data_IF_940650687719
#
_entry.id   IF_940650687719
#
_cell.length_a   1.000
_cell.length_b   1.000
_cell.length_c   1.000
_cell.angle_alpha   90.00
_cell.angle_beta   90.00
_cell.angle_gamma   90.00
#
_symmetry.space_group_name_H-M   'P 1'
#
loop_
_entity.id
_entity.type
_entity.pdbx_description
1 polymer ?
#
# COMPACT_ATOMS: atom_id res chain seq x y z
N UNK A 1 -5.54 11.07 11.35
CA UNK A 1 -7.04 10.24 11.65
C UNK A 1 -8.33 11.09 11.00
N UNK A 2 -8.99 11.01 10.23
CA UNK A 2 -10.25 12.13 9.88
C UNK A 2 -11.44 11.83 10.74
N UNK A 3 -11.79 12.38 11.45
CA UNK A 3 -13.03 12.24 12.02
C UNK A 3 -14.48 12.36 11.14
N UNK A 4 -14.03 12.42 10.30
CA UNK A 4 -15.01 12.19 9.23
C UNK A 4 -15.65 10.82 8.86
N UNK A 5 -14.55 10.12 9.59
CA UNK A 5 -14.83 8.35 9.45
C UNK A 5 -15.44 7.91 10.63
N UNK A 6 -15.35 8.34 11.63
CA UNK A 6 -16.27 7.52 12.90
C UNK A 6 -17.73 8.50 12.74
N UNK A 7 -18.01 9.65 12.72
CA UNK A 7 -19.53 10.21 12.58
C UNK A 7 -20.25 9.51 11.18
N UNK A 8 -19.50 8.59 10.27
CA UNK A 8 -20.61 8.04 9.55
C UNK A 8 -21.36 7.45 9.84
N UNK A 9 -21.60 6.63 11.28
CA UNK A 9 -21.78 5.03 11.81
C UNK A 9 -22.60 5.64 13.08
N UNK A 10 -22.70 6.90 13.72
CA UNK A 10 -23.44 7.33 14.24
C UNK A 10 -24.70 7.78 14.25
N UNK A 11 -25.17 8.36 13.26
CA UNK A 11 -26.45 9.11 12.74
C UNK A 11 -27.61 8.32 12.25
N UNK A 12 -27.43 7.53 12.56
CA UNK A 12 -28.43 6.47 12.41
C UNK A 12 -29.39 5.53 13.72
N UNK A 13 -28.92 6.03 14.29
CA UNK A 13 -29.15 5.62 15.86
C UNK A 13 -30.26 6.49 16.89
N UNK A 14 -29.79 7.84 16.60
CA UNK A 14 -31.19 8.75 17.07
C UNK A 14 -32.55 8.66 16.42
N UNK A 15 -33.89 8.83 16.68
CA UNK A 15 -35.05 8.34 17.29
C UNK A 15 -35.32 9.93 16.67
N UNK A 16 -36.88 10.11 16.10
CA UNK A 16 -37.35 11.39 15.58
C UNK A 16 -37.60 12.54 16.67
N UNK A 17 -37.49 11.90 17.99
CA UNK A 17 -37.91 13.06 18.90
C UNK A 17 -36.80 14.38 19.57
N UNK A 18 -35.42 14.84 19.29
CA UNK A 18 -35.06 15.80 19.89
C UNK A 18 -34.52 16.54 19.02
N UNK A 19 -35.30 16.48 18.02
CA UNK A 19 -34.70 17.79 16.77
C UNK A 19 -35.86 19.10 17.15
N UNK A 20 -36.12 19.26 18.44
CA UNK A 20 -36.85 20.66 18.91
C UNK A 20 -36.71 21.07 19.64
N UNK A 21 -35.53 21.88 19.89
CA UNK A 21 -35.31 22.89 20.74
C UNK A 21 -33.78 23.67 20.15
N UNK A 22 -33.95 25.49 20.34
CA UNK A 22 -32.80 25.80 20.09
C UNK A 22 -32.56 26.81 18.90
N UNK A 23 -33.75 27.16 18.60
CA UNK A 23 -33.63 28.48 17.46
C UNK A 23 -33.49 30.01 18.59
N UNK A 24 -31.88 30.52 18.48
CA UNK A 24 -31.70 31.68 18.58
C UNK A 24 -31.00 31.95 17.76
N UNK A 25 -31.52 33.73 16.81
CA UNK A 25 -30.53 34.63 15.86
C UNK A 25 -29.92 35.55 16.80
N UNK A 26 -28.70 35.81 15.68
CA UNK A 26 -28.03 37.20 15.62
C UNK A 26 -27.00 37.26 14.69
N UNK A 27 -27.57 38.25 14.30
CA UNK A 27 -27.02 39.06 12.93
C UNK A 27 -25.49 39.80 12.79
N UNK A 28 -25.63 39.86 11.14
CA UNK A 28 -25.02 40.67 10.35
C UNK A 28 -23.42 41.33 10.76
N UNK A 29 -22.47 41.47 9.33
CA UNK A 29 -21.16 41.83 8.77
C UNK A 29 -20.26 41.12 9.15
N UNK A 30 -19.44 40.88 8.40
CA UNK A 30 -18.58 41.67 6.97
C UNK A 30 -17.87 40.82 6.46
N UNK A 31 -17.90 41.03 4.89
CA UNK A 31 -17.23 40.11 3.78
C UNK A 31 -15.88 40.65 3.56
N UNK A 32 -14.72 40.49 3.43
CA UNK A 32 -13.56 40.77 2.67
C UNK A 32 -13.41 40.30 1.04
N UNK A 33 -13.18 41.20 0.30
CA UNK A 33 -13.03 41.29 -0.54
C UNK A 33 -11.33 40.08 -1.63
N UNK A 34 -11.58 39.48 -2.78
CA UNK A 34 -10.62 38.44 -2.92
C UNK A 34 -9.61 39.82 -3.60
N UNK A 35 -8.18 38.85 -3.86
CA UNK A 35 -7.33 39.82 -4.14
C UNK A 35 -6.72 39.48 -6.32
N UNK A 36 -6.58 40.44 -6.47
CA UNK A 36 -6.57 40.46 -8.36
C UNK A 36 -5.25 39.28 -9.00
N UNK A 37 -6.00 38.75 -9.92
CA UNK A 37 -5.35 38.09 -11.13
C UNK A 37 -3.71 38.87 -12.02
N UNK A 38 -2.87 38.78 -11.95
CA UNK A 38 -1.81 38.79 -12.14
C UNK A 38 -1.74 38.16 -13.79
N UNK A 39 -1.50 39.16 -15.30
CA UNK A 39 -1.52 38.22 -16.40
C UNK A 39 0.19 38.01 -16.63
N UNK A 40 -0.08 36.80 -17.29
CA UNK A 40 0.93 36.00 -18.39
C UNK A 40 1.61 36.77 -19.36
N UNK A 41 2.51 37.19 -20.02
CA UNK A 41 2.69 37.79 -21.61
C UNK A 41 3.34 36.27 -22.29
N UNK A 42 2.63 36.65 -23.53
CA UNK A 42 2.91 35.60 -24.51
C UNK A 42 4.13 35.40 -25.18
N UNK A 43 4.32 34.39 -25.58
CA UNK A 43 5.45 33.56 -26.46
C UNK A 43 6.38 34.27 -27.41
N UNK A 44 7.72 34.40 -27.82
CA UNK A 44 8.08 34.47 -29.71
C UNK A 44 8.32 33.26 -30.44
N UNK A 45 8.38 33.71 -31.79
CA UNK A 45 8.09 32.55 -32.52
C UNK A 45 9.74 32.29 -33.32
N UNK A 46 10.33 31.32 -33.41
CA UNK A 46 10.95 31.27 -35.03
C UNK A 46 12.47 32.03 -35.28
N UNK A 47 13.42 31.49 -35.13
CA UNK A 47 14.87 31.46 -36.03
C UNK A 47 15.90 30.45 -36.08
N UNK A 48 16.29 29.77 -36.98
CA UNK A 48 16.60 29.60 -38.19
C UNK A 48 18.21 29.14 -37.81
N UNK A 49 18.77 27.82 -37.48
CA UNK A 49 20.38 27.48 -37.76
C UNK A 49 20.60 26.49 -38.75
N UNK A 50 20.85 26.62 -40.08
CA UNK A 50 21.33 25.51 -40.93
C UNK A 50 22.91 25.25 -40.59
N UNK A 51 23.68 24.06 -40.51
CA UNK A 51 24.95 23.76 -41.13
C UNK A 51 25.00 22.70 -41.58
N UNK A 52 25.69 22.53 -42.55
CA UNK A 52 25.99 21.34 -43.60
C UNK A 52 26.75 20.41 -42.95
N UNK A 53 26.49 19.17 -44.08
CA UNK A 53 27.26 18.29 -44.59
C UNK A 53 26.56 16.95 -45.46
N UNK A 54 27.20 17.09 -46.96
CA UNK A 54 27.53 16.27 -47.78
C UNK A 54 26.22 14.94 -48.07
N UNK A 55 26.42 15.16 -49.73
CA UNK A 55 25.52 14.04 -50.03
C UNK A 55 26.23 13.02 -50.57
N UNK A 56 26.54 11.74 -50.81
CA UNK A 56 26.86 10.64 -51.64
C UNK A 56 25.64 9.90 -51.74
N UNK A 57 25.62 9.81 -53.02
CA UNK A 57 24.55 8.71 -53.59
C UNK A 57 24.65 7.32 -53.60
N UNK A 58 23.96 6.32 -53.28
CA UNK A 58 23.91 5.28 -53.61
C UNK A 58 22.56 4.46 -54.05
N UNK A 59 22.10 4.07 -55.24
CA UNK A 59 21.09 3.67 -55.21
C UNK A 59 20.82 2.00 -55.15
N UNK A 60 19.86 1.52 -54.22
CA UNK A 60 18.99 0.36 -53.96
C UNK A 60 17.87 0.57 -53.43
N UNK A 61 17.13 -0.83 -53.80
CA UNK A 61 15.63 -0.81 -54.03
C UNK A 61 14.95 -0.68 -52.17
N UNK A 62 13.49 -0.98 -52.31
CA UNK A 62 12.63 -1.14 -51.33
C UNK A 62 12.55 -1.96 -50.83
N UNK A 63 13.48 -2.66 -49.54
CA UNK A 63 13.20 -3.55 -48.39
C UNK A 63 12.10 -3.93 -48.13
N UNK A 64 12.00 -5.08 -48.11
CA UNK A 64 10.12 -5.80 -47.46
C UNK A 64 10.42 -5.96 -45.49
N UNK A 65 9.82 -5.89 -45.20
CA UNK A 65 9.43 -6.12 -43.72
C UNK A 65 10.44 -7.08 -43.31
N UNK A 66 11.35 -6.75 -42.08
CA UNK A 66 12.16 -7.64 -41.84
C UNK A 66 11.19 -8.69 -40.58
N UNK A 67 11.05 -10.12 -40.68
CA UNK A 67 10.87 -10.74 -39.54
C UNK A 67 11.23 -11.11 -38.42
N UNK A 68 10.53 -10.41 -37.54
CA UNK A 68 11.23 -10.27 -36.04
C UNK A 68 11.07 -12.02 -35.66
N UNK A 69 12.21 -12.61 -35.99
CA UNK A 69 12.95 -13.61 -35.24
C UNK A 69 12.03 -13.92 -33.73
N UNK A 70 11.19 -15.17 -33.36
CA UNK A 70 10.77 -15.58 -32.95
C UNK A 70 12.36 -16.22 -31.64
N UNK A 71 12.46 -16.01 -30.37
CA UNK A 71 13.83 -16.66 -29.65
C UNK A 71 13.17 -18.08 -28.79
N UNK A 72 13.41 -19.29 -29.83
CA UNK A 72 12.74 -20.69 -29.64
C UNK A 72 13.04 -20.78 -28.08
N UNK A 73 12.09 -20.83 -26.72
CA UNK A 73 12.32 -21.92 -25.58
C UNK A 73 12.05 -23.20 -26.20
N UNK A 74 13.05 -23.82 -25.18
CA UNK A 74 13.21 -25.06 -25.48
C UNK A 74 12.44 -26.38 -24.60
N UNK A 75 11.45 -25.29 -23.36
CA UNK A 75 10.71 -26.09 -22.88
C UNK A 75 9.32 -26.19 -23.88
N UNK A 76 8.88 -27.24 -24.40
CA UNK A 76 7.45 -27.72 -25.12
C UNK A 76 6.16 -26.52 -24.78
N UNK A 77 5.89 -25.55 -24.32
CA UNK A 77 5.11 -24.63 -23.71
C UNK A 77 5.36 -23.65 -25.52
N UNK A 78 3.95 -23.78 -26.46
CA UNK A 78 3.23 -23.09 -27.15
C UNK A 78 3.40 -21.83 -26.94
N UNK A 79 4.41 -20.96 -27.52
CA UNK A 79 4.78 -19.11 -27.11
C UNK A 79 4.28 -18.43 -28.13
N UNK A 80 4.29 -17.37 -28.23
CA UNK A 80 4.07 -16.24 -28.64
C UNK A 80 2.06 -16.50 -29.31
N UNK A 81 2.21 -16.14 -30.40
CA UNK A 81 0.61 -16.55 -30.89
C UNK A 81 -0.53 -17.22 -31.21
N UNK A 82 0.56 -18.37 -31.12
CA UNK A 82 0.26 -20.19 -31.27
C UNK A 82 -0.29 -20.50 -30.09
N UNK A 83 0.39 -20.11 -28.72
CA UNK A 83 0.28 -20.34 -27.00
C UNK A 83 -1.16 -18.95 -27.47
N UNK A 84 -1.41 -18.04 -27.31
CA UNK A 84 -3.07 -17.37 -27.25
C UNK A 84 -3.85 -17.92 -27.88
N UNK A 85 -3.64 -18.70 -28.92
CA UNK A 85 -4.63 -18.88 -29.54
C UNK A 85 -5.15 -20.35 -28.68
N UNK A 86 -4.44 -21.14 -28.70
CA UNK A 86 -4.16 -22.83 -27.85
C UNK A 86 -5.11 -21.73 -26.12
N UNK A 87 -4.39 -21.31 -25.19
CA UNK A 87 -5.69 -20.53 -24.40
C UNK A 87 -6.28 -20.08 -24.69
N UNK A 88 -6.95 -19.57 -25.18
CA UNK A 88 -8.26 -19.34 -25.88
C UNK A 88 -9.31 -20.46 -26.71
N UNK A 89 -8.26 -21.51 -26.76
CA UNK A 89 -9.26 -22.61 -27.54
C UNK A 89 -9.29 -22.27 -28.71
N UNK A 90 -8.66 -21.41 -29.95
CA UNK A 90 -9.06 -21.14 -31.22
C UNK A 90 -8.06 -22.08 -32.21
N UNK A 91 -8.39 -22.08 -33.25
CA UNK A 91 -7.31 -22.67 -34.22
C UNK A 91 -6.45 -21.80 -34.27
N UNK A 92 -5.17 -22.04 -34.35
CA UNK A 92 -4.16 -20.54 -34.65
C UNK A 92 -4.14 -20.02 -36.61
N UNK A 93 -4.01 -21.14 -36.98
CA UNK A 93 -3.65 -21.35 -38.81
C UNK A 93 -5.16 -21.06 -39.53
N UNK A 94 -5.92 -21.05 -38.90
CA UNK A 94 -7.37 -20.95 -39.62
C UNK A 94 -8.59 -20.52 -39.25
N UNK A 95 -9.66 -19.70 -39.89
CA UNK A 95 -10.49 -19.48 -39.24
C UNK A 95 -12.12 -20.28 -38.71
N UNK A 96 -12.22 -20.14 -37.36
CA UNK A 96 -13.31 -21.09 -36.95
C UNK A 96 -14.68 -20.77 -37.78
N UNK A 97 -15.98 -22.01 -37.78
CA UNK A 97 -17.01 -21.60 -38.66
C UNK A 97 -17.74 -20.46 -38.58
N UNK A 98 -17.97 -20.08 -37.05
CA UNK A 98 -18.29 -18.98 -36.71
C UNK A 98 -17.53 -17.41 -37.20
N UNK A 99 -16.49 -17.25 -37.37
CA UNK A 99 -15.45 -16.19 -37.67
C UNK A 99 -15.92 -16.10 -39.04
N UNK A 100 -16.09 -17.47 -39.98
CA UNK A 100 -16.31 -17.41 -41.45
C UNK A 100 -17.84 -16.85 -41.68
N UNK A 101 -18.45 -17.07 -40.85
CA UNK A 101 -20.12 -16.51 -40.88
C UNK A 101 -19.81 -15.07 -40.61
N UNK A 102 -19.22 -14.80 -39.52
CA UNK A 102 -19.38 -13.68 -38.98
C UNK A 102 -18.47 -12.16 -40.18
N UNK A 103 -17.85 -12.77 -40.89
CA UNK A 103 -16.16 -12.60 -41.82
C UNK A 103 -16.39 -13.37 -43.34
N UNK A 104 -17.55 -12.99 -43.92
CA UNK A 104 -18.10 -13.90 -45.02
C UNK A 104 -16.47 -13.42 -46.29
N UNK A 105 -16.77 -12.26 -46.46
CA UNK A 105 -15.99 -11.18 -47.16
C UNK A 105 -13.93 -11.61 -47.18
N UNK A 106 -13.58 -11.76 -45.61
CA UNK A 106 -12.50 -12.17 -45.19
C UNK A 106 -12.60 -13.87 -45.83
N UNK A 107 -13.44 -14.70 -45.04
CA UNK A 107 -13.83 -16.27 -45.28
C UNK A 107 -13.05 -16.64 -46.84
N UNK A 108 -13.89 -15.79 -48.08
CA UNK A 108 -13.58 -16.08 -49.33
C UNK A 108 -12.84 -14.68 -50.12
N UNK A 109 -11.87 -14.27 -49.37
CA UNK A 109 -10.59 -13.65 -49.60
C UNK A 109 -9.78 -14.27 -49.81
N UNK A 110 -8.25 -13.71 -50.56
CA UNK A 110 -7.25 -14.28 -50.82
C UNK A 110 -6.50 -14.94 -49.71
N UNK A 111 -5.59 -15.80 -49.66
CA UNK A 111 -4.58 -16.57 -48.57
C UNK A 111 -4.14 -15.40 -47.58
N UNK A 112 -3.74 -14.17 -48.41
CA UNK A 112 -2.72 -14.04 -47.56
C UNK A 112 -3.92 -12.50 -46.61
N UNK A 113 -5.20 -12.39 -47.34
CA UNK A 113 -6.22 -11.70 -46.39
C UNK A 113 -6.57 -12.05 -45.41
N UNK A 114 -7.10 -13.66 -45.08
CA UNK A 114 -6.96 -15.04 -44.52
C UNK A 114 -6.06 -14.71 -43.28
N UNK A 115 -4.69 -14.67 -43.59
CA UNK A 115 -3.20 -14.71 -42.84
C UNK A 115 -3.23 -13.20 -42.00
N UNK A 116 -3.52 -12.12 -42.76
CA UNK A 116 -3.46 -10.98 -41.58
C UNK A 116 -5.07 -11.26 -40.83
N UNK A 117 -5.98 -11.58 -41.33
CA UNK A 117 -7.16 -11.65 -39.69
C UNK A 117 -6.31 -12.47 -38.55
N UNK A 118 -5.88 -13.37 -39.18
CA UNK A 118 -5.65 -14.48 -37.87
C UNK A 118 -4.51 -14.07 -37.57
N UNK A 119 -3.64 -13.43 -37.83
CA UNK A 119 -2.80 -12.55 -37.08
C UNK A 119 -3.45 -11.24 -36.28
N UNK A 120 -3.75 -10.53 -36.83
CA UNK A 120 -4.25 -9.36 -35.89
C UNK A 120 -5.21 -9.89 -34.58
N UNK A 121 -6.18 -11.06 -35.06
CA UNK A 121 -7.09 -12.00 -34.12
C UNK A 121 -6.13 -12.59 -33.08
N UNK A 122 -4.92 -13.07 -33.04
CA UNK A 122 -3.83 -14.00 -32.65
C UNK A 122 -3.22 -12.34 -31.90
N UNK A 123 -3.00 -12.10 -32.64
CA UNK A 123 -2.51 -10.63 -31.45
C UNK A 123 -3.27 -9.79 -30.70
N UNK A 124 -4.70 -9.97 -30.71
CA UNK A 124 -5.41 -9.30 -29.80
C UNK A 124 -5.65 -10.65 -28.64
N UNK A 125 -6.08 -11.85 -28.57
CA UNK A 125 -5.90 -12.45 -27.89
C UNK A 125 -4.67 -12.70 -27.07
N UNK A 126 -3.56 -12.37 -27.37
CA UNK A 126 -2.36 -12.33 -26.90
C UNK A 126 -2.31 -11.28 -26.01
N UNK A 127 -2.57 -10.13 -26.26
CA UNK A 127 -2.60 -8.96 -25.30
C UNK A 127 -3.98 -8.97 -24.77
N UNK A 128 -4.69 -9.64 -24.82
CA UNK A 128 -5.98 -10.12 -23.65
C UNK A 128 -5.63 -10.84 -22.34
N UNK A 129 -4.43 -11.91 -22.86
CA UNK A 129 -3.73 -12.75 -22.16
C UNK A 129 -2.81 -12.30 -21.00
N UNK A 130 -2.41 -11.60 -21.49
CA UNK A 130 -1.23 -11.01 -20.63
C UNK A 130 -2.09 -9.49 -19.87
N UNK A 131 -3.23 -9.00 -20.41
CA UNK A 131 -3.39 -7.92 -19.94
C UNK A 131 -4.48 -8.87 -18.20
N UNK A 132 -5.22 -9.74 -18.52
CA UNK A 132 -5.32 -10.80 -17.51
C UNK A 132 -4.57 -11.32 -16.60
N UNK A 133 -3.08 -11.48 -16.97
CA UNK A 133 -1.85 -12.03 -16.55
C UNK A 133 -1.70 -11.02 -15.43
N UNK A 134 -1.62 -9.47 -16.09
CA UNK A 134 -1.37 -8.52 -15.50
C UNK A 134 -2.22 -7.79 -14.01
N UNK A 135 -3.61 -8.01 -14.34
CA UNK A 135 -4.78 -8.61 -13.57
C UNK A 135 -4.23 -8.98 -12.15
N UNK A 136 -4.05 -10.26 -12.43
CA UNK A 136 -3.28 -11.12 -11.26
C UNK A 136 -1.76 -10.54 -10.39
N UNK A 137 -0.98 -10.21 -11.42
CA UNK A 137 0.12 -9.81 -10.73
C UNK A 137 -0.39 -8.19 -9.75
N UNK A 138 -0.94 -7.32 -10.22
CA UNK A 138 -1.67 -6.50 -9.25
C UNK A 138 -2.43 -6.93 -8.11
N UNK A 139 -3.24 -7.77 -8.33
CA UNK A 139 -3.68 -8.54 -7.23
C UNK A 139 -2.51 -9.41 -6.27
N UNK A 140 -1.04 -9.54 -6.51
CA UNK A 140 -0.21 -10.32 -5.67
C UNK A 140 0.34 -8.77 -5.20
N UNK A 141 0.56 -7.50 -6.20
CA UNK A 141 1.03 -6.68 -5.39
C UNK A 141 -0.19 -5.65 -4.82
N UNK A 142 -0.91 -5.86 -4.73
CA UNK A 142 -1.98 -5.99 -3.80
C UNK A 142 -1.53 -6.33 -2.00
N UNK A 143 -1.50 -8.07 -2.16
CA UNK A 143 -1.34 -8.61 -1.22
C UNK A 143 -0.20 -8.32 -0.08
N UNK A 144 1.23 -8.20 -1.25
CA UNK A 144 1.99 -7.52 -0.45
C UNK A 144 2.40 -6.44 -0.65
N UNK A 145 1.20 -4.98 -0.74
CA UNK A 145 1.58 -3.49 -0.78
C UNK A 145 2.66 -3.01 -1.66
N UNK A 146 3.14 -3.80 -2.50
CA UNK A 146 4.31 -3.32 -3.09
C UNK A 146 4.66 -3.98 -4.84
N UNK A 147 5.39 -3.29 -5.66
CA UNK A 147 6.01 -3.85 -6.68
C UNK A 147 6.44 -4.81 -6.58
N UNK A 148 6.01 -6.03 -7.82
CA UNK A 148 6.83 -7.15 -7.26
C UNK A 148 8.60 -7.53 -8.13
N UNK A 149 8.87 -5.82 -8.50
CA UNK A 149 9.88 -5.85 -8.70
C UNK A 149 10.88 -5.50 -7.71
N UNK A 150 10.25 -5.10 -6.56
CA UNK A 150 10.85 -4.73 -5.37
C UNK A 150 10.73 -5.84 -4.12
N UNK A 151 10.18 -6.99 -4.64
CA UNK A 151 10.01 -8.06 -3.67
C UNK A 151 10.66 -9.11 -4.03
N UNK A 152 11.63 -9.91 -2.10
CA UNK A 152 12.31 -10.79 -2.09
C UNK A 152 12.39 -11.94 -2.98
N UNK A 153 12.43 -12.32 -4.12
CA UNK A 153 12.67 -13.36 -4.84
C UNK A 153 12.56 -14.85 -3.61
N UNK A 154 13.37 -14.63 -3.02
CA UNK A 154 13.58 -16.19 -2.18
C UNK A 154 12.79 -16.37 -0.90
N UNK A 155 12.26 -14.84 -0.43
CA UNK A 155 11.58 -15.01 0.73
C UNK A 155 10.60 -14.58 1.22
N UNK A 156 10.00 -13.50 0.40
CA UNK A 156 8.50 -12.68 -0.12
C UNK A 156 7.38 -13.73 0.53
N UNK A 157 7.51 -15.08 0.93
CA UNK A 157 6.38 -15.75 1.18
C UNK A 157 6.94 -16.77 2.42
N UNK A 158 8.11 -15.98 3.06
CA UNK A 158 8.59 -17.10 4.53
C UNK A 158 7.75 -17.25 5.03
N UNK A 159 6.25 -16.49 5.34
CA UNK A 159 5.54 -16.39 6.61
C UNK A 159 4.25 -16.92 5.84
N UNK A 160 4.22 -17.64 4.70
CA UNK A 160 2.63 -18.75 4.17
C UNK A 160 2.81 -19.83 5.12
N UNK A 161 4.08 -20.50 5.27
CA UNK A 161 3.58 -21.74 6.48
C UNK A 161 3.46 -21.33 7.58
N UNK A 162 2.81 -20.07 8.29
CA UNK A 162 2.15 -20.06 9.46
C UNK A 162 0.79 -19.20 9.18
N UNK A 163 0.21 -19.44 8.17
CA UNK A 163 -1.19 -18.99 7.53
C UNK A 163 -2.34 -19.48 8.55
N UNK A 164 -3.31 -18.85 9.14
CA UNK A 164 -4.38 -18.88 9.78
C UNK A 164 -4.84 -20.12 9.13
N UNK A 165 -5.74 -21.28 9.29
CA UNK A 165 -6.87 -22.12 9.03
C UNK A 165 -8.36 -21.45 9.01
N UNK A 166 -8.82 -21.54 7.80
CA UNK A 166 -10.45 -21.47 7.91
C UNK A 166 -10.13 -19.75 6.89
N UNK A 167 -11.45 -19.65 6.45
CA UNK A 167 -11.96 -18.64 5.32
C UNK A 167 -11.67 -17.08 6.04
N UNK A 168 -10.83 -16.30 4.90
CA UNK A 168 -10.97 -14.74 5.49
C UNK A 168 -12.15 -14.30 5.78
N UNK A 169 -12.52 -13.71 7.32
CA UNK A 169 -13.54 -12.67 7.40
C UNK A 169 -13.54 -11.43 7.41
N UNK A 170 -14.44 -10.54 7.79
CA UNK A 170 -14.16 -8.48 7.39
C UNK A 170 -15.26 -8.89 8.51
N UNK A 171 -14.90 -7.31 9.10
CA UNK A 171 -15.24 -7.17 10.19
C UNK A 171 -16.16 -5.53 10.11
N UNK A 172 -17.72 -6.08 9.47
CA UNK A 172 -18.51 -5.78 9.32
C UNK A 172 -19.37 -4.40 10.21
N UNK A 173 -19.16 -4.02 11.24
CA UNK A 173 -19.18 -2.88 12.31
C UNK A 173 -18.05 -1.70 12.16
N UNK A 174 -16.83 -2.12 11.23
CA UNK A 174 -15.76 -1.61 11.34
C UNK A 174 -14.62 -2.28 12.33
N UNK A 175 -13.07 -2.21 11.82
CA UNK A 175 -12.20 -2.39 12.82
C UNK A 175 -11.76 -1.69 13.93
N UNK A 176 -12.40 -0.51 13.60
CA UNK A 176 -11.69 0.59 14.63
C UNK A 176 -12.75 0.23 15.94
N UNK A 177 -13.84 -0.66 16.35
CA UNK A 177 -14.02 -1.38 17.24
C UNK A 177 -12.91 -2.00 18.64
N UNK A 178 -12.36 -2.21 17.62
CA UNK A 178 -11.21 -3.44 18.45
C UNK A 178 -9.82 -2.50 19.01
N UNK A 179 -9.41 -1.58 18.51
CA UNK A 179 -8.37 -0.71 19.47
C UNK A 179 -9.21 0.60 20.37
N UNK A 180 -10.65 1.10 19.91
CA UNK A 180 -11.40 1.56 20.98
C UNK A 180 -11.31 0.66 22.38
N UNK A 181 -11.94 -0.46 22.28
CA UNK A 181 -12.24 -1.68 23.34
C UNK A 181 -10.68 -1.75 24.06
N UNK A 182 -9.98 -1.81 23.39
CA UNK A 182 -8.60 -2.22 23.64
C UNK A 182 -7.87 -0.74 24.73
N UNK A 183 -8.69 0.69 24.63
CA UNK A 183 -7.85 1.51 25.01
C UNK A 183 -8.67 1.88 26.12
N UNK A 184 -9.99 1.03 26.89
CA UNK A 184 -10.71 1.34 28.21
C UNK A 184 -9.50 1.12 29.04
N UNK A 185 -9.45 2.24 29.54
CA UNK A 185 -8.77 2.26 31.52
C UNK A 185 -7.13 2.77 30.96
N UNK A 186 -6.77 2.47 29.64
CA UNK A 186 -5.61 3.14 29.48
C UNK A 186 -5.17 4.87 29.58
N UNK A 187 -3.80 4.94 30.16
CA UNK A 187 -3.69 6.54 29.47
C UNK A 187 -2.74 6.79 28.57
N UNK A 188 -4.31 7.63 27.57
CA UNK A 188 -3.61 8.06 26.43
C UNK A 188 -3.40 9.74 25.86
N UNK A 189 -2.47 9.45 26.08
CA UNK A 189 -1.94 11.12 25.48
C UNK A 189 -2.25 11.10 23.91
N UNK A 190 -3.35 12.05 23.36
CA UNK A 190 -3.71 11.97 21.78
C UNK A 190 -3.14 13.38 21.44
N UNK A 191 -2.51 13.53 20.18
CA UNK A 191 -2.47 14.88 20.03
C UNK A 191 -1.36 15.23 20.43
N UNK A 192 -0.03 14.41 20.52
CA UNK A 192 1.03 14.31 21.69
C UNK A 192 2.25 13.65 20.26
N UNK A 193 3.05 14.60 19.79
CA UNK A 193 3.79 13.74 19.34
C UNK A 193 5.33 13.63 19.71
N UNK A 194 5.51 12.97 19.71
CA UNK A 194 6.76 12.28 20.42
C UNK A 194 8.38 12.72 19.12
N UNK A 195 9.23 13.73 19.42
CA UNK A 195 10.28 14.29 18.52
C UNK A 195 11.20 13.86 18.89
N UNK A 196 11.85 13.61 20.04
CA UNK A 196 13.07 12.91 20.80
C UNK A 196 12.93 11.78 21.72
N UNK A 197 13.82 10.56 21.61
CA UNK A 197 13.72 9.31 22.78
C UNK A 197 15.59 9.87 23.43
N UNK A 198 15.84 10.13 24.56
CA UNK A 198 16.90 10.25 24.85
C UNK A 198 17.11 9.03 26.07
N UNK A 199 18.15 8.04 26.04
CA UNK A 199 18.12 6.97 26.91
C UNK A 199 19.36 6.66 27.06
N UNK A 200 19.54 6.47 28.36
CA UNK A 200 20.43 6.33 29.33
C UNK A 200 21.10 4.55 30.22
N UNK A 201 21.82 4.83 30.89
CA UNK A 201 21.71 3.64 31.66
C UNK A 201 20.49 3.78 33.16
N UNK A 202 20.04 5.44 33.14
CA UNK A 202 19.46 5.70 34.33
C UNK A 202 18.02 5.76 33.82
N UNK A 203 17.79 5.42 32.84
CA UNK A 203 16.49 5.68 32.19
C UNK A 203 15.77 6.29 30.72
N UNK A 204 14.58 6.56 30.63
CA UNK A 204 14.49 7.50 29.50
C UNK A 204 13.35 8.74 29.21
N UNK A 205 13.92 9.52 28.82
CA UNK A 205 13.40 11.17 28.53
C UNK A 205 12.62 11.19 27.34
N UNK A 206 11.61 11.54 26.67
CA UNK A 206 11.16 11.48 25.50
C UNK A 206 10.30 13.01 25.71
N UNK A 207 10.94 13.43 24.53
CA UNK A 207 10.56 15.11 24.10
C UNK A 207 9.26 14.86 22.99
N UNK A 208 8.14 15.53 23.73
CA UNK A 208 6.76 15.59 22.94
C UNK A 208 6.75 16.92 22.68
N UNK A 209 5.83 17.14 21.76
CA UNK A 209 5.48 18.65 20.82
C UNK A 209 3.80 18.19 20.65
N UNK A 210 2.66 19.35 20.78
CA UNK A 210 1.61 19.22 20.26
C UNK A 210 1.58 19.06 18.62
N UNK A 211 0.87 18.38 17.69
CA UNK A 211 1.28 18.42 16.02
C UNK A 211 0.51 19.68 15.32
N UNK A 212 -0.17 20.65 15.64
CA UNK A 212 -0.38 21.34 15.28
C UNK A 212 -0.49 22.98 15.89
N UNK A 213 -0.01 22.73 17.03
CA UNK A 213 0.42 23.74 17.78
C UNK A 213 2.12 24.24 18.08
N UNK A 214 2.80 25.20 18.33
CA UNK A 214 3.67 25.67 18.32
C UNK A 214 4.14 25.71 19.64
N UNK A 215 3.64 24.77 20.91
CA UNK A 215 4.02 24.82 22.40
C UNK A 215 4.82 24.49 22.58
N UNK A 216 5.61 24.54 23.31
CA UNK A 216 6.51 24.10 24.05
C UNK A 216 6.32 23.01 24.64
N UNK A 217 7.59 21.91 24.11
CA UNK A 217 8.18 20.62 24.38
C UNK A 217 8.06 20.10 25.80
N UNK A 218 6.78 18.94 26.01
CA UNK A 218 6.73 18.75 27.67
C UNK A 218 7.79 17.12 27.45
N UNK A 219 8.69 17.12 28.16
CA UNK A 219 9.07 15.66 28.43
C UNK A 219 8.44 14.67 29.44
N UNK A 220 8.91 13.27 29.28
CA UNK A 220 7.90 12.11 29.90
C UNK A 220 9.34 11.31 30.84
N UNK A 221 9.37 11.17 31.48
CA UNK A 221 10.40 10.62 31.83
C UNK A 221 10.15 9.17 32.76
N UNK A 222 11.04 7.58 32.43
CA UNK A 222 10.16 6.66 32.69
C UNK A 222 11.98 5.72 32.94
N UNK A 223 11.14 3.99 32.83
CA UNK A 223 12.39 3.64 33.48
C UNK A 223 12.99 2.81 31.85
N UNK A 224 11.47 2.71 31.29
CA UNK A 224 11.66 1.90 29.89
C UNK A 224 10.73 2.70 29.13
N UNK A 225 11.24 2.47 27.25
CA UNK A 225 10.24 2.90 26.38
C UNK A 225 10.01 2.01 25.45
N UNK A 226 8.45 1.63 25.05
CA UNK A 226 8.30 1.05 23.99
C UNK A 226 8.09 1.61 22.55
N UNK A 227 8.78 1.43 21.55
CA UNK A 227 8.36 2.03 20.26
C UNK A 227 7.80 1.06 19.68
N UNK A 228 6.71 1.74 19.32
CA UNK A 228 5.62 1.14 18.04
C UNK A 228 5.69 1.96 16.97
N UNK A 229 6.36 2.72 16.80
CA UNK A 229 6.52 3.79 15.59
C UNK A 229 6.52 2.97 14.26
N UNK A 230 5.62 3.17 13.19
CA UNK A 230 5.52 2.10 12.21
C UNK A 230 7.27 2.44 11.55
N UNK A 231 7.30 1.85 10.74
CA UNK A 231 8.46 1.10 10.48
C UNK A 231 8.83 2.42 8.83
N UNK A 232 8.34 2.84 8.27
CA UNK A 232 7.75 4.12 7.34
C UNK A 232 8.27 5.62 8.42
N UNK A 233 7.61 5.48 9.34
CA UNK A 233 8.15 6.53 10.63
C UNK A 233 9.71 6.37 10.54
N UNK A 234 10.24 5.31 11.58
CA UNK A 234 11.14 4.97 11.76
C UNK A 234 12.53 5.30 10.75
N UNK A 235 12.05 4.89 8.83
CA UNK A 235 12.59 5.02 7.52
C UNK A 235 13.38 6.38 7.33
N UNK A 236 12.01 7.19 7.66
CA UNK A 236 12.24 8.93 7.83
C UNK A 236 13.35 9.49 9.27
N UNK A 237 12.98 8.81 9.80
CA UNK A 237 14.06 9.23 11.22
C UNK A 237 15.52 9.26 10.85
N UNK A 238 15.83 7.84 10.13
CA UNK A 238 17.40 7.69 10.03
C UNK A 238 17.88 8.85 8.48
N UNK A 239 16.80 9.43 7.75
CA UNK A 239 17.09 11.01 7.18
C UNK A 239 17.17 11.86 7.63
N UNK A 240 16.97 11.98 9.24
CA UNK A 240 16.70 13.59 9.93
C UNK A 240 15.77 14.29 9.19
N UNK A 241 15.00 13.59 8.17
CA UNK A 241 14.24 14.50 6.79
C UNK A 241 12.70 14.65 6.77
N UNK A 242 11.81 15.59 7.69
CA UNK A 242 10.33 15.70 7.12
C UNK A 242 9.42 15.66 8.16
N UNK A 243 8.54 15.79 8.24
CA UNK A 243 7.70 16.65 9.65
C UNK A 243 7.49 14.74 10.30
N UNK A 244 7.48 14.92 11.72
CA UNK A 244 7.01 13.58 12.52
C UNK A 244 8.39 12.37 12.43
N UNK A 245 9.74 12.85 11.86
CA UNK A 245 10.62 12.31 12.13
C UNK A 245 10.81 12.22 14.20
N UNK A 246 11.34 11.16 14.80
CA UNK A 246 11.69 10.95 15.63
C UNK A 246 13.51 11.17 15.79
N UNK A 247 14.46 11.66 16.87
CA UNK A 247 16.01 11.63 16.94
C UNK A 247 16.13 10.36 18.18
N UNK A 248 16.71 9.54 18.18
CA UNK A 248 17.32 8.29 19.22
C UNK A 248 18.87 9.44 19.71
N UNK A 249 18.65 9.33 21.12
CA UNK A 249 19.93 9.82 21.68
C UNK A 249 20.30 9.16 22.54
N UNK A 250 21.20 8.31 22.52
CA UNK A 250 22.36 8.20 21.61
C UNK A 250 21.77 7.42 20.35
N UNK A 251 22.11 7.56 19.48
CA UNK A 251 21.79 7.15 17.99
C UNK A 251 21.28 5.61 17.72
N UNK A 252 20.52 5.06 17.14
CA UNK A 252 20.28 3.27 16.83
C UNK A 252 21.33 3.07 16.55
N UNK A 253 21.84 1.96 17.02
CA UNK A 253 23.11 1.00 16.73
C UNK A 253 22.88 0.88 15.20
N UNK A 254 23.86 0.64 14.34
CA UNK A 254 24.92 -0.14 13.14
C UNK A 254 23.45 -1.36 12.90
N UNK A 255 23.39 -2.23 13.52
CA UNK A 255 22.72 -3.58 13.20
C UNK A 255 20.96 -3.01 12.59
N UNK A 256 20.90 -2.45 13.98
CA UNK A 256 19.47 -1.88 13.74
C UNK A 256 19.37 -1.01 12.31
N UNK A 257 19.53 0.23 12.44
CA UNK A 257 19.47 1.14 11.35
C UNK A 257 19.69 0.20 9.68
N UNK A 258 20.73 -0.87 9.71
CA UNK A 258 20.59 -1.12 8.19
C UNK A 258 19.74 -2.31 8.42
N UNK A 259 18.94 -2.82 9.61
CA UNK A 259 17.76 -4.31 9.39
C UNK A 259 16.74 -2.97 9.06
N UNK A 260 16.28 -1.62 9.64
CA UNK A 260 15.74 -0.51 9.52
C UNK A 260 15.78 -0.06 7.67
N UNK A 261 17.18 -0.48 6.88
CA UNK A 261 17.28 0.69 5.72
C UNK A 261 16.97 -0.89 5.23
N UNK A 262 16.93 -2.01 5.40
CA UNK A 262 17.16 -3.13 4.64
C UNK A 262 15.61 -3.47 4.37
N UNK A 263 14.80 -3.19 4.97
CA UNK A 263 13.21 -4.12 5.39
C UNK A 263 12.47 -2.71 4.16
N UNK A 264 11.46 -3.74 3.58
CA UNK A 264 10.27 -3.18 2.54
C UNK A 264 9.28 -2.46 3.30
N UNK A 265 8.77 -1.19 3.09
CA UNK A 265 7.84 -0.65 3.35
C UNK A 265 6.92 -0.35 2.42
N UNK A 266 5.73 -0.83 2.46
CA UNK A 266 4.57 -1.01 0.86
C UNK A 266 3.45 -0.05 1.06
N UNK A 267 2.79 0.35 0.13
CA UNK A 267 1.91 1.34 0.22
C UNK A 267 0.86 0.84 -0.62
N UNK A 268 -0.46 0.88 -0.43
CA UNK A 268 -1.86 0.34 -0.65
C UNK A 268 -3.31 1.37 -0.39
N UNK A 269 -3.28 2.20 -1.31
CA UNK A 269 -4.62 2.68 -1.07
C UNK A 269 -5.65 2.07 -1.70
N UNK A 270 -6.69 2.98 -0.57
CA UNK A 270 -8.63 2.52 -0.50
C UNK A 270 -9.15 3.52 -0.91
N UNK A 271 -10.45 3.55 -2.15
CA UNK A 271 -11.49 4.39 -2.40
C UNK A 271 -12.66 3.88 -2.19
N UNK A 272 -13.08 4.42 -0.84
CA UNK A 272 -14.80 4.21 -0.46
C UNK A 272 -15.72 4.82 -1.41
N UNK A 273 -16.45 4.58 -2.00
CA UNK A 273 -17.75 4.79 -2.40
C UNK A 273 -19.30 4.80 -1.65
N UNK A 274 -19.95 5.98 -1.58
CA UNK A 274 -21.16 5.26 -0.65
C UNK A 274 -22.25 6.11 -1.67
N UNK A 275 -22.96 5.20 -1.86
CA UNK A 275 -23.91 4.94 -2.82
C UNK A 275 -25.60 5.44 -2.02
N UNK A 276 -26.73 5.93 -2.43
CA UNK A 276 -28.13 5.91 -2.14
C UNK A 276 -28.44 4.28 -2.92
N UNK A 277 -28.52 3.86 -3.39
CA UNK A 277 -28.96 2.11 -3.45
C UNK A 277 -27.71 1.56 -4.12
N UNK A 278 -28.15 -0.49 -4.42
CA UNK A 278 -27.15 -1.13 -4.50
C UNK A 278 -27.38 -1.05 -6.26
N UNK A 279 -26.47 -1.05 -7.22
CA UNK A 279 -26.60 -1.22 -8.44
C UNK A 279 -25.49 -2.49 -9.21
N UNK A 280 -24.85 -3.14 -8.21
CA UNK A 280 -23.96 -4.47 -8.31
C UNK A 280 -24.68 -5.21 -7.94
N UNK A 281 -24.23 -6.60 -8.71
CA UNK A 281 -24.38 -7.61 -7.89
C UNK A 281 -24.28 -8.28 -6.25
N UNK A 282 -25.31 -8.33 -5.21
CA UNK A 282 -25.50 -7.92 -4.01
C UNK A 282 -24.46 -9.57 -3.75
N UNK A 283 -24.67 -10.40 -4.51
CA UNK A 283 -24.16 -11.62 -3.84
C UNK A 283 -22.39 -11.84 -4.37
N UNK A 284 -22.04 -11.02 -4.88
CA UNK A 284 -20.62 -10.72 -5.30
C UNK A 284 -19.81 -10.03 -4.18
N UNK A 285 -18.99 -10.33 -3.51
CA UNK A 285 -18.30 -10.03 -2.38
C UNK A 285 -17.12 -9.32 -3.12
N UNK A 286 -16.90 -9.41 -4.37
CA UNK A 286 -15.91 -8.62 -4.90
C UNK A 286 -15.73 -8.66 -6.38
N UNK A 287 -15.63 -7.95 -7.11
CA UNK A 287 -15.29 -7.86 -8.95
C UNK A 287 -13.99 -7.07 -9.41
N UNK A 288 -13.48 -7.70 -10.22
CA UNK A 288 -11.85 -7.17 -10.73
C UNK A 288 -12.45 -6.10 -12.11
N UNK A 289 -11.36 -5.16 -12.45
CA UNK A 289 -11.13 -4.41 -13.58
C UNK A 289 -9.86 -4.74 -14.02
N UNK A 290 -9.66 -5.39 -15.14
CA UNK A 290 -8.71 -5.40 -15.61
C UNK A 290 -7.86 -4.03 -16.93
N UNK A 291 -6.65 -3.18 -16.35
CA UNK A 291 -6.05 -2.18 -16.45
C UNK A 291 -5.72 -2.34 -17.62
N UNK A 292 -5.69 -1.42 -18.92
CA UNK A 292 -5.33 -1.48 -20.18
C UNK A 292 -3.82 -1.68 -20.63
N UNK A 293 -2.90 -1.42 -19.57
CA UNK A 293 -1.48 -1.49 -19.55
C UNK A 293 -0.51 -1.77 -18.34
N UNK A 294 0.19 -2.51 -18.40
CA UNK A 294 0.97 -3.32 -17.20
C UNK A 294 1.55 -1.97 -16.42
N UNK A 295 1.87 -0.64 -16.76
CA UNK A 295 1.85 0.16 -15.83
C UNK A 295 0.62 0.49 -15.25
N UNK A 296 -0.85 0.61 -15.54
CA UNK A 296 -1.80 0.83 -14.90
C UNK A 296 -2.27 -0.56 -13.96
N UNK A 297 -2.04 -1.75 -14.09
CA UNK A 297 -2.59 -2.86 -13.50
C UNK A 297 -3.12 -2.61 -12.18
N UNK A 298 -2.70 -1.85 -11.34
CA UNK A 298 -2.72 -1.81 -10.16
C UNK A 298 -4.20 -0.34 -9.58
N UNK A 299 -4.57 0.18 -10.77
CA UNK A 299 -5.09 1.42 -10.51
C UNK A 299 -6.69 0.47 -10.79
N UNK A 300 -6.99 1.32 -9.14
CA UNK A 300 -8.64 0.78 -9.63
C UNK A 300 -9.09 -0.87 -9.95
N UNK A 301 -8.08 -1.64 -9.87
CA UNK A 301 -8.08 -2.88 -9.91
C UNK A 301 -9.35 -4.22 -9.79
N UNK A 302 -9.35 -3.98 -8.21
CA UNK A 302 -10.50 -4.63 -7.60
C UNK A 302 -11.60 -3.42 -6.69
N UNK A 303 -12.27 -4.26 -7.16
CA UNK A 303 -13.65 -3.68 -6.29
C UNK A 303 -14.42 -4.63 -5.08
N UNK A 304 -14.71 -3.85 -3.70
CA UNK A 304 -15.36 -4.87 -3.27
C UNK A 304 -16.83 -4.71 -2.10
N UNK A 305 -17.42 -5.46 -2.14
CA UNK A 305 -18.86 -5.23 -1.38
C UNK A 305 -19.20 -6.25 -0.52
N UNK A 306 -18.38 -5.32 0.84
CA UNK A 306 -18.22 -6.16 2.27
C UNK A 306 -19.37 -5.91 3.05
N UNK A 307 -20.07 -4.25 2.88
CA UNK A 307 -20.85 -3.91 3.95
C UNK A 307 -22.25 -3.86 3.64
N UNK A 308 -23.17 -4.32 4.64
CA UNK A 308 -24.50 -3.89 4.51
C UNK A 308 -24.96 -2.90 3.37
N UNK A 309 -25.00 -1.59 3.83
CA UNK A 309 -25.16 -0.63 3.34
C UNK A 309 -24.30 0.02 1.64
N UNK A 310 -25.22 0.45 1.09
CA UNK A 310 -24.85 0.51 -0.43
C UNK A 310 -23.37 0.93 -0.61
N UNK A 311 -22.08 0.82 -0.31
CA UNK A 311 -20.75 1.32 -0.80
C UNK A 311 -20.11 0.01 -1.36
N UNK A 312 -19.30 0.83 -2.25
CA UNK A 312 -18.34 0.04 -3.08
C UNK A 312 -16.93 0.42 -2.36
N UNK A 313 -15.44 -0.29 -2.65
CA UNK A 313 -14.55 -0.14 -2.12
C UNK A 313 -13.67 -0.67 -3.27
N UNK A 314 -13.09 0.49 -4.15
CA UNK A 314 -12.06 0.34 -4.71
C UNK A 314 -10.65 0.40 -4.36
N UNK A 315 -9.90 -0.49 -4.68
CA UNK A 315 -8.25 -0.85 -4.81
C UNK A 315 -7.27 -0.34 -5.61
N UNK A 316 -6.41 0.12 -5.21
CA UNK A 316 -5.03 1.24 -5.84
C UNK A 316 -3.84 0.13 -5.17
N UNK A 317 -3.18 -0.82 -6.11
CA UNK A 317 -1.99 -1.54 -5.74
C UNK A 317 -0.85 -1.01 -6.67
N UNK A 318 0.20 -1.54 -6.27
CA UNK A 318 1.67 -1.55 -6.77
C UNK A 318 1.94 0.28 -7.65
N UNK A 319 3.01 0.02 -8.37
CA UNK A 319 3.31 1.16 -9.05
C UNK A 319 1.93 2.49 -8.93
N UNK A 320 0.57 2.12 -9.31
CA UNK A 320 -0.51 2.50 -9.02
C UNK A 320 -0.57 3.50 -7.90
N UNK A 321 -0.45 2.95 -7.07
CA UNK A 321 -0.64 3.23 -5.52
C UNK A 321 -0.14 4.46 -4.80
N UNK A 322 1.25 5.06 -5.40
CA UNK A 322 2.38 6.31 -5.01
C UNK A 322 2.00 7.01 -5.82
N UNK A 323 1.67 6.82 -7.26
CA UNK A 323 1.30 8.04 -8.73
C UNK A 323 -0.12 8.46 -8.05
N UNK A 324 -0.69 7.75 -8.00
CA UNK A 324 -2.43 8.50 -7.57
C UNK A 324 -2.90 9.21 -6.15
N UNK A 325 -2.04 8.93 -5.09
CA UNK A 325 -1.48 9.92 -4.15
C UNK A 325 -1.41 11.26 -4.74
N UNK A 326 -0.80 11.74 -5.88
CA UNK A 326 -0.41 12.57 -6.04
C UNK A 326 -1.79 13.66 -7.35
N UNK A 327 -2.82 12.35 -7.38
CA UNK A 327 -3.58 12.99 -8.22
C UNK A 327 -4.72 13.81 -6.96
N UNK A 328 -6.15 14.48 -7.40
CA UNK A 328 -6.65 14.95 -6.76
C UNK A 328 -7.88 13.76 -6.58
N UNK A 329 -8.95 14.20 -5.23
CA UNK A 329 -10.03 13.40 -5.04
C UNK A 329 -10.76 12.85 -5.83
N UNK A 330 -11.43 14.07 -6.41
CA UNK A 330 -12.76 14.43 -7.65
C UNK A 330 -11.74 13.28 -8.94
N UNK A 331 -10.88 13.04 -9.49
CA UNK A 331 -10.57 13.09 -10.64
C UNK A 331 -10.52 11.16 -10.29
N UNK A 332 -10.01 11.20 -8.97
CA UNK A 332 -9.98 9.31 -8.69
C UNK A 332 -11.39 8.66 -8.27
N UNK A 333 -12.26 9.79 -7.99
CA UNK A 333 -13.91 9.27 -7.80
C UNK A 333 -14.47 9.22 -9.36
N UNK A 334 -13.49 10.23 -10.13
CA UNK A 334 -13.91 10.16 -11.25
C UNK A 334 -14.17 9.11 -11.90
N UNK A 335 -12.66 8.41 -12.21
CA UNK A 335 -12.00 7.37 -12.94
C UNK A 335 -12.94 6.09 -12.63
N UNK A 336 -13.02 6.14 -10.93
CA UNK A 336 -13.90 4.83 -10.67
C UNK A 336 -15.09 4.79 -11.07
N UNK A 337 -15.90 5.88 -11.08
CA UNK A 337 -17.20 6.06 -11.75
C UNK A 337 -17.13 5.93 -12.67
N UNK A 338 -16.19 6.07 -14.00
CA UNK A 338 -16.15 5.28 -15.27
C UNK A 338 -15.69 3.93 -15.33
N UNK A 339 -15.06 3.83 -14.35
CA UNK A 339 -14.45 2.02 -14.71
C UNK A 339 -16.11 1.44 -14.04
N UNK A 340 -16.97 1.75 -12.93
CA UNK A 340 -18.34 1.30 -12.69
C UNK A 340 -19.10 1.30 -13.77
N UNK A 341 -18.95 2.68 -14.91
CA UNK A 341 -20.00 2.64 -15.74
C UNK A 341 -19.57 1.56 -17.20
N UNK A 342 -18.69 1.36 -17.36
CA UNK A 342 -17.91 0.51 -18.20
C UNK A 342 -18.61 -1.11 -17.84
N UNK A 343 -18.91 -1.22 -16.61
CA UNK A 343 -19.10 -2.50 -16.09
C UNK A 343 -20.42 -2.92 -15.99
N UNK A 344 -21.73 -1.77 -15.38
CA UNK A 344 -22.89 -1.56 -15.11
C UNK A 344 -23.34 -0.86 -16.08
N UNK A 345 -22.93 0.20 -16.80
CA UNK A 345 -23.89 0.85 -17.79
C UNK A 345 -24.16 2.43 -16.74
N UNK A 346 -23.93 3.43 -18.70
CA UNK A 346 -23.86 4.98 -17.59
C UNK A 346 -25.48 4.90 -16.87
N UNK A 347 -26.88 4.16 -17.21
CA UNK A 347 -27.66 4.73 -16.56
C UNK A 347 -27.89 4.23 -15.27
N UNK A 348 -27.32 2.78 -15.01
CA UNK A 348 -27.33 2.56 -14.01
C UNK A 348 -26.35 3.47 -13.10
N UNK A 349 -25.46 3.73 -12.67
CA UNK A 349 -24.53 4.02 -11.60
C UNK A 349 -24.88 5.55 -11.56
N UNK A 350 -25.23 6.05 -10.39
CA UNK A 350 -25.41 6.79 -9.69
C UNK A 350 -24.02 7.74 -9.33
N UNK A 351 -24.14 8.93 -8.75
CA UNK A 351 -23.22 9.69 -8.30
C UNK A 351 -23.10 9.10 -6.44
N UNK A 352 -21.78 9.06 -6.11
CA UNK A 352 -21.39 8.93 -5.09
C UNK A 352 -22.02 10.07 -3.94
N UNK A 353 -22.56 9.77 -2.79
CA UNK A 353 -23.12 10.68 -1.95
C UNK A 353 -21.57 11.36 -0.88
N UNK A 354 -20.87 10.45 -0.75
CA UNK A 354 -19.57 10.66 -0.32
C UNK A 354 -18.55 9.48 -1.07
N UNK A 355 -17.37 9.99 -0.32
CA UNK A 355 -16.41 9.45 -1.17
C UNK A 355 -15.32 9.86 -0.07
N UNK A 356 -13.64 8.52 0.10
CA UNK A 356 -13.46 9.06 0.69
C UNK A 356 -11.77 8.01 0.22
N UNK A 357 -10.51 8.85 0.31
CA UNK A 357 -9.39 8.71 -0.87
C UNK A 357 -8.28 8.39 0.53
N UNK A 358 -7.92 6.93 0.33
CA UNK A 358 -6.92 7.25 1.93
C UNK A 358 -5.27 7.25 0.92
N UNK A 359 -4.48 8.09 1.72
CA UNK A 359 -3.37 8.37 1.16
C UNK A 359 -1.77 7.64 2.05
N UNK A 360 -1.68 6.49 2.55
CA UNK A 360 -1.10 5.90 3.17
C UNK A 360 0.41 6.01 3.27
N UNK A 361 0.86 6.65 1.91
CA UNK A 361 2.28 6.94 2.02
C UNK A 361 2.44 8.80 2.06
N UNK A 362 1.79 9.67 2.31
CA UNK A 362 1.41 10.87 2.53
C UNK A 362 1.33 11.25 4.05
N UNK A 363 0.70 10.38 4.54
CA UNK A 363 0.21 10.32 6.09
C UNK A 363 1.53 10.11 7.11
N UNK A 364 1.77 11.04 7.29
CA UNK A 364 2.93 11.52 8.37
C UNK A 364 2.99 10.55 9.30
N UNK A 365 2.28 9.71 10.18
CA UNK A 365 2.65 8.92 10.85
C UNK A 365 2.73 7.67 10.38
N UNK A 366 2.28 7.57 9.21
CA UNK A 366 2.34 5.91 8.68
C UNK A 366 3.95 6.02 7.78
N UNK A 367 3.75 6.82 7.18
CA UNK A 367 4.63 6.90 5.76
C UNK A 367 5.00 5.56 5.04
N UNK A 368 3.41 4.94 4.57
CA UNK A 368 3.34 3.63 4.40
C UNK A 368 2.23 2.91 4.59
N UNK A 369 1.78 1.65 3.98
CA UNK A 369 0.99 0.36 4.94
C UNK A 369 1.10 -0.50 5.88
N UNK A 370 2.37 -0.66 5.11
CA UNK A 370 3.10 -2.09 6.03
C UNK A 370 4.29 -2.75 5.53
N UNK A 371 4.79 -3.21 6.12
CA UNK A 371 5.71 -3.82 6.19
C UNK A 371 6.23 -5.11 5.14
N UNK A 372 7.31 -5.63 4.07
CA UNK A 372 7.85 -6.45 3.11
C UNK A 372 8.97 -6.41 3.00
N UNK A 373 9.06 -7.97 2.79
CA UNK A 373 10.52 -8.52 2.46
C UNK A 373 11.15 -8.07 1.32
N UNK A 374 11.94 -6.91 1.13
CA UNK A 374 12.38 -6.42 -0.01
C UNK A 374 13.68 -7.17 -0.59
N UNK A 375 14.01 -7.21 -1.79
CA UNK A 375 15.24 -7.45 -2.51
C UNK A 375 16.73 -7.48 -1.44
N UNK A 376 17.06 -8.50 -0.87
CA UNK A 376 18.15 -7.90 -0.13
C UNK A 376 18.25 -7.82 1.53
N UNK A 377 16.67 -7.84 1.89
CA UNK A 377 16.31 -8.49 3.16
C UNK A 377 15.49 -9.60 3.34
N UNK A 378 14.97 -10.42 4.61
CA UNK A 378 15.22 -11.51 4.93
C UNK A 378 14.57 -11.29 5.99
N UNK A 379 13.27 -12.20 6.54
CA UNK A 379 13.13 -13.10 8.07
C UNK A 379 13.67 -12.51 9.12
N UNK A 380 15.28 -12.55 9.03
CA UNK A 380 15.89 -11.79 10.34
C UNK A 380 16.21 -10.61 10.50
N UNK A 381 15.38 -9.76 9.61
CA UNK A 381 15.28 -8.46 9.96
C UNK A 381 14.05 -8.05 10.64
N UNK A 382 13.19 -8.89 10.69
CA UNK A 382 11.92 -8.76 11.61
C UNK A 382 12.09 -9.00 13.25
N UNK A 383 13.63 -9.90 12.94
CA UNK A 383 14.02 -10.41 14.25
C UNK A 383 14.78 -9.51 15.02
N UNK A 384 16.08 -8.73 14.27
CA UNK A 384 16.75 -7.30 14.44
C UNK A 384 15.63 -6.50 15.14
N UNK A 385 14.87 -6.22 13.97
CA UNK A 385 13.57 -4.96 14.70
C UNK A 385 13.30 -5.36 15.88
N UNK A 386 12.91 -6.02 16.59
CA UNK A 386 12.74 -6.70 17.60
C UNK A 386 13.05 -6.90 18.97
N UNK A 387 14.64 -6.72 18.71
CA UNK A 387 15.98 -6.58 19.23
C UNK A 387 15.83 -5.47 20.29
N UNK A 388 15.63 -5.44 21.26
CA UNK A 388 15.68 -3.95 22.48
C UNK A 388 17.25 -3.51 22.26
N UNK A 389 16.75 -2.32 22.88
CA UNK A 389 18.20 -1.70 22.73
C UNK A 389 18.27 -1.12 24.39
N UNK A 390 20.20 -1.72 24.96
CA UNK A 390 20.34 -1.10 25.94
C UNK A 390 21.38 0.45 25.85
N UNK A 391 20.93 1.18 27.06
CA UNK A 391 22.68 2.34 27.05
C UNK A 391 23.99 2.23 26.86
N UNK A 392 24.51 1.05 26.34
CA UNK A 392 25.78 1.11 25.80
C UNK A 392 25.19 -0.40 25.02
N UNK A 393 25.05 -0.64 22.94
CA UNK A 393 24.67 -1.52 22.77
C UNK A 393 25.71 -2.42 22.00
N UNK A 394 25.36 -3.42 22.66
CA UNK A 394 26.39 -4.78 22.04
C UNK A 394 25.49 -5.16 20.89
N UNK A 395 25.85 -6.52 19.96
CA UNK A 395 25.45 -6.97 19.25
C UNK A 395 24.14 -7.78 19.70
N UNK A 396 23.20 -7.88 18.90
CA UNK A 396 22.14 -8.71 19.59
C UNK A 396 22.25 -10.00 20.01
N UNK A 397 23.47 -10.83 19.96
CA UNK A 397 23.76 -12.30 19.84
C UNK A 397 25.13 -11.72 20.79
N UNK A 398 25.21 -10.83 21.63
CA UNK A 398 26.12 -10.83 22.60
C UNK A 398 25.41 -11.40 23.89
N UNK A 399 26.44 -11.99 24.83
CA UNK A 399 26.21 -12.42 26.09
C UNK A 399 25.37 -11.39 27.22
N UNK A 400 24.64 -11.77 27.89
CA UNK A 400 24.03 -10.75 28.73
C UNK A 400 24.42 -9.87 29.87
N UNK A 401 24.60 -8.98 29.56
CA UNK A 401 25.17 -8.02 30.97
C UNK A 401 24.34 -7.27 31.67
N UNK A 402 24.49 -7.56 32.95
CA UNK A 402 23.60 -7.15 34.23
C UNK A 402 23.55 -5.98 34.15
N UNK A 403 25.03 -4.89 34.49
CA UNK A 403 25.23 -3.69 34.02
C UNK A 403 24.44 -2.95 32.93
N UNK A 404 24.10 -3.51 31.73
CA UNK A 404 23.57 -2.68 30.71
C UNK A 404 22.04 -3.25 29.94
N UNK A 405 21.39 -3.13 30.90
CA UNK A 405 19.79 -3.37 31.17
C UNK A 405 19.18 -2.71 29.46
N UNK A 406 18.39 -3.35 28.85
CA UNK A 406 17.76 -2.61 28.06
C UNK A 406 16.50 -1.29 28.66
N UNK A 407 16.82 -0.45 27.71
CA UNK A 407 15.86 0.77 27.99
C UNK A 407 15.05 1.16 26.66
N UNK A 408 15.14 1.03 25.52
CA UNK A 408 13.95 1.05 24.30
C UNK A 408 13.54 -0.37 23.65
N UNK A 409 12.48 -0.63 23.80
CA UNK A 409 12.15 -1.92 23.32
C UNK A 409 11.29 -1.38 22.20
N UNK A 410 11.25 -2.43 21.32
CA UNK A 410 10.25 -2.34 19.86
C UNK A 410 9.30 -3.48 19.58
N UNK A 411 8.12 -2.70 19.40
CA UNK A 411 6.86 -4.06 19.02
C UNK A 411 6.18 -3.44 18.00
N UNK A 412 5.22 -3.57 17.20
CA UNK A 412 4.24 -3.00 15.43
C UNK A 412 4.77 -4.45 14.71
N UNK A 413 3.88 -4.12 13.81
CA UNK A 413 3.99 -5.50 12.52
C UNK A 413 5.35 -5.37 12.09
N UNK A 414 6.31 -5.09 12.14
CA UNK A 414 7.74 -4.87 11.48
C UNK A 414 8.42 -5.82 12.36
N UNK A 415 8.24 -6.29 13.81
CA UNK A 415 8.80 -6.65 14.50
C UNK A 415 8.30 -8.11 15.08
N UNK A 416 7.35 -8.64 14.04
CA UNK A 416 7.16 -10.01 14.52
C UNK A 416 7.50 -10.66 12.96
N UNK A 417 8.38 -11.66 13.03
CA UNK A 417 8.85 -12.64 11.93
C UNK A 417 7.38 -13.31 10.70
N UNK A 418 6.91 -14.13 11.46
CA UNK A 418 5.91 -15.20 11.63
C UNK A 418 4.50 -14.39 11.17
N UNK A 419 4.63 -13.02 11.49
CA UNK A 419 3.17 -12.57 11.08
C UNK A 419 3.03 -10.92 11.15
N UNK A 420 4.00 -10.78 9.80
CA UNK A 420 4.14 -9.32 9.71
C UNK A 420 3.13 -8.59 8.73
N UNK A 421 3.66 -7.47 8.92
CA UNK A 421 2.12 -6.67 7.95
C UNK A 421 0.67 -6.97 8.57
N UNK A 422 0.47 -7.44 9.05
CA UNK A 422 -1.12 -8.06 10.26
C UNK A 422 -1.05 -7.12 11.37
N UNK A 423 -2.72 -6.69 11.65
CA UNK A 423 -3.23 -6.63 12.75
C UNK A 423 -2.66 -7.56 14.25
N UNK A 424 -2.78 -9.26 14.11
CA UNK A 424 -2.90 -9.74 14.62
C UNK A 424 -0.94 -10.09 14.90
N UNK A 425 -0.05 -9.61 13.93
CA UNK A 425 1.00 -9.79 14.17
C UNK A 425 1.42 -8.51 15.23
N UNK A 426 1.01 -7.40 14.75
CA UNK A 426 1.10 -5.99 15.85
C UNK A 426 0.42 -6.27 17.36
N UNK A 427 -1.24 -7.02 17.41
CA UNK A 427 -0.82 -7.48 18.95
C UNK A 427 -0.08 -8.55 19.67
N UNK A 428 0.25 -9.13 18.68
CA UNK A 428 1.22 -10.80 19.79
C UNK A 428 2.48 -9.49 19.48
N UNK A 429 3.10 -8.92 18.84
CA UNK A 429 4.79 -8.37 18.94
C UNK A 429 4.48 -7.33 20.67
N UNK A 430 3.02 -6.32 20.63
CA UNK A 430 2.61 -5.93 21.98
C UNK A 430 3.01 -7.24 22.93
N UNK A 431 2.26 -7.93 22.82
CA UNK A 431 2.26 -9.11 23.89
C UNK A 431 3.51 -9.66 24.36
N UNK A 432 4.43 -9.73 23.54
CA UNK A 432 5.41 -10.45 23.67
C UNK A 432 6.60 -8.99 24.38
N UNK A 433 6.59 -7.65 23.82
CA UNK A 433 7.35 -6.46 24.44
C UNK A 433 6.85 -6.43 26.17
N UNK A 434 5.56 -6.40 26.48
CA UNK A 434 4.82 -6.36 27.57
C UNK A 434 5.33 -7.68 28.38
N UNK A 435 5.30 -8.48 27.82
CA UNK A 435 6.48 -9.87 28.81
C UNK A 435 7.75 -9.65 28.87
N UNK A 436 8.22 -9.32 28.00
CA UNK A 436 9.72 -8.95 28.54
C UNK A 436 10.57 -7.72 29.03
N UNK A 437 9.34 -6.58 29.03
CA UNK A 437 9.53 -5.69 29.83
C UNK A 437 9.23 -6.14 31.44
N UNK A 438 8.19 -6.98 31.54
CA UNK A 438 7.60 -7.13 32.71
C UNK A 438 8.76 -7.93 33.53
N UNK A 439 9.16 -8.87 32.99
CA UNK A 439 10.15 -9.35 33.23
C UNK A 439 12.05 -9.21 33.50
N UNK A 440 12.31 -8.36 32.79
CA UNK A 440 13.35 -7.79 32.96
C UNK A 440 13.17 -6.34 34.29
N UNK A 441 12.17 -6.06 34.28
CA UNK A 441 11.93 -4.94 35.46
C UNK A 441 11.35 -5.56 36.36
N UNK A 442 10.28 -6.95 36.73
CA UNK A 442 9.96 -7.18 37.99
C UNK A 442 10.64 -8.37 38.47
N UNK A 443 10.97 -9.09 37.46
CA UNK A 443 11.65 -10.16 37.47
C UNK A 443 11.28 -11.36 36.95
N UNK A 444 12.01 -12.79 36.57
CA UNK A 444 10.97 -13.84 36.39
C UNK A 444 10.88 -15.00 37.37
N UNK A 445 10.08 -15.20 38.30
CA UNK A 445 10.39 -15.90 39.56
C UNK A 445 9.96 -17.08 39.04
N UNK A 446 9.21 -17.38 37.98
CA UNK A 446 8.81 -18.33 36.96
C UNK A 446 10.03 -19.19 36.62
N UNK A 447 11.12 -18.52 36.08
CA UNK A 447 11.83 -19.30 35.77
C UNK A 447 12.94 -19.73 36.92
N UNK A 448 13.34 -20.85 36.16
CA UNK A 448 14.70 -21.90 37.11
C UNK A 448 15.96 -21.38 36.90
N UNK A 449 16.34 -21.09 38.65
CA UNK A 449 17.50 -20.37 38.50
C UNK A 449 18.60 -21.76 37.91
N UNK A 450 19.24 -20.98 37.54
CA UNK A 450 20.57 -21.26 36.81
C UNK A 450 21.24 -21.42 38.14
N UNK A 451 22.42 -22.64 38.04
CA UNK A 451 23.09 -22.84 39.36
C UNK A 451 24.04 -21.63 39.27
N UNK A 452 24.57 -21.61 39.64
CA UNK A 452 25.80 -20.78 39.54
C UNK A 452 27.03 -21.63 39.37
N UNK A 453 27.87 -21.17 38.31
CA UNK A 453 28.96 -21.79 38.23
C UNK A 453 29.74 -21.51 39.42
N UNK A 454 30.73 -22.84 39.58
CA UNK A 454 31.44 -22.72 41.05
C UNK A 454 32.71 -21.61 40.69
N UNK A 455 32.74 -21.62 42.08
CA UNK A 455 33.58 -19.96 42.81
C UNK A 455 35.07 -20.73 42.05
N UNK A 456 36.12 -20.59 41.13
CA UNK A 456 37.08 -20.98 41.16
C UNK A 456 37.94 -20.09 41.77
#
# INVERSE_FOLDING_TARGET
MDERLANICDDRSRSPEEKAEGSVKSDVSDKPKPPAVVATPAAPTAASAAAAASASDNNSKPEEPQEDSDVDDPSGTRGGLEGAAFQSRLPYDKMTAQEAACFPDIAQSSPQSQKLFLYIRNRILQLWDRQILDWHFANLEFANATPLSTLSLKHWDQDDDFEFTGSHLTVRNGYSCVPVALSEGLDIKLNVAVRSVNYSSTGVEIQTTHPRTNGNPVTYKADACLITLPLGVLKESLRANGPNCVSFNPPLPEWKTQALQRMGFGNLNKVVLCFDRVFWDPNANLFGHVGSTTASRGELFLFWNLYKSPVLLALVAGEAAAIMENVSDDVIIGRSIAVLKGIFGNSAVPQPKEAVVTRWRADPWSRGSYSYVSAGSTGNDYDLMASPISANPAPPNAPPNPNNLPRVFFAGEHTIRNYPATVHGALLSGCREAGRIADQFLGAPYALQRPKPPSQ
#
